data_IF_498277289600
#
_entry.id   IF_498277289600
#
_cell.length_a   1.000
_cell.length_b   1.000
_cell.length_c   1.000
_cell.angle_alpha   90.00
_cell.angle_beta   90.00
_cell.angle_gamma   90.00
#
_symmetry.space_group_name_H-M   'P 1'
#
loop_
_entity.id
_entity.type
_entity.pdbx_description
1 polymer ?
#
# COMPACT_ATOMS: atom_id res chain seq x y z
N UNK A 1 -27.84 6.56 -25.54
CA UNK A 1 -27.62 6.00 -24.18
C UNK A 1 -27.80 7.01 -22.98
N UNK A 2 -28.54 6.57 -22.08
CA UNK A 2 -29.45 7.68 -20.57
C UNK A 2 -28.12 8.52 -20.13
N UNK A 3 -28.29 9.39 -20.21
CA UNK A 3 -27.60 10.44 -19.31
C UNK A 3 -26.90 9.92 -18.00
N UNK A 4 -28.04 9.37 -17.22
CA UNK A 4 -28.00 8.87 -15.96
C UNK A 4 -26.58 7.53 -16.15
N UNK A 5 -26.88 6.67 -17.31
CA UNK A 5 -26.14 5.72 -17.42
C UNK A 5 -24.50 6.11 -17.43
N UNK A 6 -23.81 7.02 -18.25
CA UNK A 6 -23.10 7.68 -18.64
C UNK A 6 -22.20 8.24 -17.46
N UNK A 7 -23.18 9.05 -16.75
CA UNK A 7 -22.71 9.53 -15.36
C UNK A 7 -22.68 8.63 -14.36
N UNK A 8 -23.49 7.24 -14.19
CA UNK A 8 -23.18 6.30 -13.41
C UNK A 8 -21.93 5.77 -13.60
N UNK A 9 -21.14 5.64 -15.42
CA UNK A 9 -19.82 4.91 -15.51
C UNK A 9 -18.71 5.71 -15.00
N UNK A 10 -19.04 7.23 -15.23
CA UNK A 10 -17.88 8.38 -14.58
C UNK A 10 -17.23 7.89 -13.14
N UNK A 11 -18.59 8.05 -12.36
CA UNK A 11 -18.58 7.85 -11.16
C UNK A 11 -18.00 6.45 -11.24
N UNK A 12 -18.25 5.41 -11.52
CA UNK A 12 -17.94 4.17 -10.81
C UNK A 12 -16.30 4.03 -11.33
N UNK A 13 -16.46 4.43 -12.98
CA UNK A 13 -14.57 4.79 -13.27
C UNK A 13 -13.80 5.31 -12.06
N UNK A 14 -13.83 6.56 -11.98
CA UNK A 14 -13.30 7.42 -10.67
C UNK A 14 -13.34 6.49 -9.60
N UNK A 15 -14.20 6.04 -9.24
CA UNK A 15 -14.41 5.07 -7.47
C UNK A 15 -13.42 4.43 -7.99
N UNK A 16 -12.52 3.15 -8.48
CA UNK A 16 -11.69 2.31 -9.23
C UNK A 16 -10.50 2.91 -9.64
N UNK A 17 -10.42 3.77 -10.43
CA UNK A 17 -9.05 4.67 -10.51
C UNK A 17 -8.72 5.35 -9.45
N UNK A 18 -9.40 5.53 -8.54
CA UNK A 18 -9.09 6.64 -7.34
C UNK A 18 -8.31 5.17 -6.20
N UNK A 19 -9.13 4.27 -6.72
CA UNK A 19 -9.04 3.50 -5.33
C UNK A 19 -7.48 2.17 -5.54
N UNK A 20 -7.52 2.20 -6.94
CA UNK A 20 -5.99 1.68 -7.46
C UNK A 20 -4.57 2.92 -6.87
N UNK A 21 -5.24 3.86 -7.26
CA UNK A 21 -4.00 4.86 -7.02
C UNK A 21 -3.95 5.08 -5.59
N UNK A 22 -4.64 5.42 -4.88
CA UNK A 22 -4.75 5.34 -3.41
C UNK A 22 -3.91 4.10 -2.96
N UNK A 23 -3.96 3.01 -3.10
CA UNK A 23 -3.34 1.43 -2.93
C UNK A 23 -1.64 1.88 -3.13
N UNK A 24 -1.48 2.37 -4.28
CA UNK A 24 -0.18 2.76 -5.16
C UNK A 24 0.47 4.26 -4.44
N UNK A 25 -0.27 4.86 -3.61
CA UNK A 25 0.47 6.23 -2.66
C UNK A 25 0.81 5.75 -1.64
N UNK A 26 2.25 6.41 -0.79
CA UNK A 26 3.02 6.54 -1.65
C UNK A 26 3.69 6.01 -2.81
N UNK A 27 4.03 6.42 -3.56
CA UNK A 27 4.92 5.93 -4.69
C UNK A 27 6.13 5.43 -4.64
N UNK A 28 6.92 6.32 -3.38
CA UNK A 28 8.11 6.69 -3.14
C UNK A 28 8.32 4.74 -2.73
N UNK A 29 9.58 4.32 -2.83
CA UNK A 29 10.04 3.29 -2.56
C UNK A 29 8.70 1.83 -2.49
N UNK A 30 7.89 1.85 -3.44
CA UNK A 30 6.28 1.08 -3.28
C UNK A 30 5.89 1.25 -2.14
N UNK A 31 6.12 1.98 -1.31
CA UNK A 31 5.05 1.84 0.23
C UNK A 31 4.03 2.11 -0.02
N UNK A 32 3.08 2.51 -1.01
CA UNK A 32 1.71 2.30 -0.99
C UNK A 32 0.91 0.74 -1.28
N UNK A 33 1.87 0.36 -1.71
CA UNK A 33 1.52 -1.41 -2.44
C UNK A 33 2.31 -1.96 -1.53
N UNK A 34 3.28 -1.77 -1.00
CA UNK A 34 3.92 -2.54 0.43
C UNK A 34 2.67 -2.27 1.76
N UNK A 35 2.48 -1.11 2.05
CA UNK A 35 1.25 -0.96 3.08
C UNK A 35 -0.20 -2.06 2.74
N UNK A 36 -0.47 -2.35 1.49
CA UNK A 36 -1.82 -2.68 1.25
C UNK A 36 -1.71 -4.25 1.23
N UNK A 37 -0.14 -4.53 1.14
CA UNK A 37 0.10 -6.10 1.52
C UNK A 37 0.23 -6.56 3.02
N UNK A 38 0.96 -5.78 3.69
CA UNK A 38 1.05 -5.94 5.00
C UNK A 38 -0.48 -5.83 5.51
N UNK A 39 -1.53 -4.71 5.63
CA UNK A 39 -2.42 -4.21 6.09
C UNK A 39 -3.49 -5.02 5.43
N UNK A 40 -3.79 -5.23 4.39
CA UNK A 40 -4.83 -6.31 4.11
C UNK A 40 -4.55 -7.54 3.58
N UNK A 41 -3.73 -7.87 2.49
CA UNK A 41 -3.59 -8.92 2.23
C UNK A 41 -3.20 -10.31 3.02
N UNK A 42 -2.08 -9.90 4.04
CA UNK A 42 -1.51 -10.88 4.61
C UNK A 42 -2.62 -10.87 5.58
N UNK A 43 -3.29 -10.19 6.24
CA UNK A 43 -4.64 -10.47 7.53
C UNK A 43 -5.83 -10.76 6.66
N UNK A 44 -5.77 -10.79 5.67
CA UNK A 44 -6.87 -12.00 4.48
C UNK A 44 -6.27 -13.52 4.08
N UNK A 45 -5.15 -13.71 4.58
CA UNK A 45 -4.44 -15.08 4.84
C UNK A 45 -3.60 -15.33 3.53
N UNK A 46 -2.97 -14.32 2.91
CA UNK A 46 -1.88 -14.16 1.92
C UNK A 46 -0.95 -14.83 2.42
N UNK A 47 0.27 -15.25 2.21
CA UNK A 47 1.25 -15.38 2.37
C UNK A 47 2.39 -14.41 2.16
N UNK A 48 3.62 -14.03 2.93
CA UNK A 48 4.23 -12.59 2.50
C UNK A 48 4.93 -12.97 0.55
N UNK A 49 4.79 -14.27 0.09
CA UNK A 49 5.24 -14.77 -1.14
C UNK A 49 4.14 -14.78 -1.71
N UNK A 50 3.31 -14.52 -1.28
CA UNK A 50 1.83 -14.23 -2.46
C UNK A 50 1.46 -13.37 -2.73
N UNK A 51 1.33 -12.88 -1.31
CA UNK A 51 0.93 -10.99 -1.35
C UNK A 51 1.48 -9.96 -2.40
N UNK A 52 2.38 -10.21 -2.60
CA UNK A 52 2.87 -8.92 -3.93
C UNK A 52 2.21 -9.93 -5.27
N UNK A 53 2.51 -10.76 -5.31
CA UNK A 53 1.72 -10.97 -6.71
C UNK A 53 0.31 -10.62 -6.81
N UNK A 54 -0.34 -10.62 -5.61
CA UNK A 54 -1.97 -10.72 -5.59
C UNK A 54 -2.01 -9.08 -5.32
N UNK A 55 -1.44 -8.49 -5.14
CA UNK A 55 -1.55 -6.79 -5.01
C UNK A 55 -1.76 -6.06 -6.29
N UNK A 56 -0.12 -6.54 -6.96
CA UNK A 56 -0.22 -6.03 -8.48
C UNK A 56 -1.52 -6.87 -9.38
N UNK A 57 -1.83 -7.98 -9.27
CA UNK A 57 -3.32 -8.40 -9.73
C UNK A 57 -4.58 -7.72 -9.38
N UNK A 58 -4.73 -7.51 -8.06
CA UNK A 58 -5.74 -7.15 -7.39
C UNK A 58 -6.24 -5.26 -7.73
N UNK A 59 -4.46 -4.58 -7.86
CA UNK A 59 -4.34 -2.76 -8.25
C UNK A 59 -4.41 -3.11 -10.09
N UNK A 60 -4.62 -3.96 -10.80
CA UNK A 60 -4.73 -3.91 -12.47
C UNK A 60 -5.64 -4.16 -12.39
N UNK A 61 -6.53 -4.50 -11.86
CA UNK A 61 -8.30 -4.82 -12.35
C UNK A 61 -8.76 -4.30 -12.13
N UNK A 62 -8.39 -2.82 -11.00
CA UNK A 62 -9.03 -1.93 -10.71
C UNK A 62 -8.68 -0.99 -11.22
N UNK A 63 -7.74 -0.79 -12.21
CA UNK A 63 -7.16 -0.24 -13.01
C UNK A 63 -8.03 -0.59 -14.41
N UNK A 64 -8.08 -1.33 -14.73
CA UNK A 64 -8.62 -2.22 -15.49
C UNK A 64 -10.55 -2.07 -15.87
N UNK A 65 -10.82 -2.41 -15.05
CA UNK A 65 -12.26 -1.81 -14.45
C UNK A 65 -12.40 -0.47 -14.72
N UNK A 66 -11.71 0.29 -14.21
CA UNK A 66 -11.82 1.77 -14.22
C UNK A 66 -11.86 2.35 -16.13
N UNK A 67 -10.61 1.92 -16.20
CA UNK A 67 -11.06 2.21 -17.73
C UNK A 67 -12.05 1.98 -18.34
N UNK A 68 -11.93 0.63 -18.55
CA UNK A 68 -12.80 -0.34 -19.65
C UNK A 68 -14.54 -0.27 -19.01
N UNK A 69 -14.43 0.41 -18.10
CA UNK A 69 -16.38 0.40 -17.51
C UNK A 69 -16.45 1.98 -18.29
N UNK A 70 -15.84 3.21 -19.38
CA UNK A 70 -16.29 3.93 -20.00
C UNK A 70 -16.59 3.38 -21.55
N UNK A 71 -15.96 2.50 -21.70
CA UNK A 71 -16.35 1.60 -23.07
C UNK A 71 -17.53 0.43 -22.95
N UNK A 72 -18.48 0.92 -23.86
CA UNK A 72 -19.40 0.19 -23.78
C UNK A 72 -19.25 -1.18 -24.03
N UNK A 73 -18.00 -1.93 -24.32
CA UNK A 73 -17.86 -3.12 -24.91
C UNK A 73 -17.37 -4.41 -23.81
N UNK A 74 -18.18 -5.14 -23.98
CA UNK A 74 -18.45 -6.22 -23.15
C UNK A 74 -18.94 -6.07 -21.30
N UNK A 75 -19.19 -4.59 -21.48
CA UNK A 75 -19.51 -4.15 -19.93
C UNK A 75 -20.11 -5.24 -19.61
N UNK A 76 -21.56 -5.32 -19.71
CA UNK A 76 -22.51 -6.57 -19.02
C UNK A 76 -22.06 -7.90 -18.62
N UNK A 77 -21.19 -8.37 -19.61
CA UNK A 77 -20.77 -9.59 -19.54
C UNK A 77 -19.53 -9.93 -18.80
N UNK A 78 -18.14 -9.29 -18.68
CA UNK A 78 -16.93 -9.34 -18.15
C UNK A 78 -16.88 -8.44 -17.25
N UNK A 79 -16.81 -6.70 -17.39
CA UNK A 79 -16.33 -5.53 -17.05
C UNK A 79 -17.50 -5.54 -15.44
N UNK A 80 -18.63 -5.47 -15.74
CA UNK A 80 -19.76 -5.34 -14.54
C UNK A 80 -19.80 -6.76 -13.85
N UNK A 81 -19.69 -7.73 -13.63
CA UNK A 81 -19.41 -8.79 -12.98
C UNK A 81 -18.09 -9.20 -12.42
N UNK A 82 -17.55 -8.97 -12.89
CA UNK A 82 -16.05 -8.51 -12.42
C UNK A 82 -15.31 -7.59 -11.04
N UNK A 83 -16.40 -6.10 -11.99
CA UNK A 83 -16.36 -5.39 -10.50
C UNK A 83 -17.73 -5.43 -9.32
N UNK A 84 -18.43 -6.22 -9.76
CA UNK A 84 -19.64 -7.02 -8.37
C UNK A 84 -18.35 -8.27 -7.86
N UNK A 85 -18.13 -9.07 -8.23
CA UNK A 85 -17.01 -9.95 -7.94
C UNK A 85 -16.53 -9.60 -6.51
N UNK A 86 -15.52 -8.76 -7.47
CA UNK A 86 -14.13 -7.90 -6.28
C UNK A 86 -14.75 -6.99 -5.12
N UNK A 87 -15.74 -6.01 -5.41
CA UNK A 87 -16.44 -5.67 -4.72
C UNK A 87 -16.69 -6.57 -3.20
N UNK A 88 -17.50 -7.80 -3.61
CA UNK A 88 -17.85 -8.31 -2.69
C UNK A 88 -17.52 -8.57 -2.02
N UNK A 89 -15.71 -9.51 -2.96
CA UNK A 89 -14.54 -10.09 -1.95
C UNK A 89 -14.60 -9.24 -0.93
N UNK A 90 -13.98 -7.93 -1.63
CA UNK A 90 -13.64 -6.73 -0.47
C UNK A 90 -14.91 -6.12 0.87
N UNK A 91 -15.88 -6.80 0.33
CA UNK A 91 -16.79 -6.31 1.05
C UNK A 91 -17.30 -7.51 2.12
N UNK A 92 -17.31 -8.82 2.09
CA UNK A 92 -16.91 -10.05 3.00
C UNK A 92 -15.88 -9.54 4.03
N UNK A 93 -14.88 -8.92 3.61
CA UNK A 93 -13.50 -9.55 4.19
C UNK A 93 -13.66 -7.89 5.16
N UNK A 94 -14.15 -7.19 4.83
CA UNK A 94 -14.62 -6.12 5.88
C UNK A 94 -15.48 -6.45 6.88
N UNK A 95 -16.81 -6.94 6.43
CA UNK A 95 -17.51 -7.77 7.35
C UNK A 95 -16.46 -8.38 8.85
N UNK A 96 -15.59 -8.87 8.49
CA UNK A 96 -14.80 -9.58 9.46
C UNK A 96 -13.91 -8.67 10.48
N UNK A 97 -13.84 -7.35 10.17
CA UNK A 97 -13.07 -6.47 10.71
C UNK A 97 -13.73 -5.42 10.98
N UNK A 98 -15.23 -5.88 11.39
CA UNK A 98 -16.21 -4.94 12.09
C UNK A 98 -16.14 -4.86 13.71
N UNK A 99 -15.99 -3.21 14.09
CA UNK A 99 -15.43 -3.35 15.26
C UNK A 99 -13.82 -3.18 15.98
N UNK A 100 -13.02 -3.34 15.29
CA UNK A 100 -11.64 -2.80 14.90
C UNK A 100 -11.58 -1.49 14.80
N UNK A 101 -11.17 -0.49 15.81
CA UNK A 101 -11.05 1.07 15.41
C UNK A 101 -9.90 1.23 14.24
N UNK A 102 -9.66 0.04 13.86
CA UNK A 102 -7.88 0.32 12.96
C UNK A 102 -8.48 0.46 11.43
N UNK A 103 -7.56 1.31 10.69
CA UNK A 103 -8.11 1.94 9.51
C UNK A 103 -7.47 0.64 8.32
N UNK A 104 -8.68 0.08 7.68
CA UNK A 104 -9.34 -0.59 7.01
C UNK A 104 -8.10 -0.60 5.73
N UNK A 105 -6.93 0.35 5.71
CA UNK A 105 -6.39 0.67 4.58
C UNK A 105 -6.74 -0.16 3.23
N UNK A 106 -8.09 0.44 2.75
CA UNK A 106 -8.55 0.10 1.32
C UNK A 106 -8.47 1.45 0.92
N UNK A 107 -8.37 1.92 0.86
CA UNK A 107 -7.76 3.51 0.71
C UNK A 107 -6.52 3.99 0.59
N UNK A 108 -5.16 3.10 1.61
CA UNK A 108 -4.31 3.25 1.55
C UNK A 108 -3.97 4.33 2.60
N UNK A 109 -3.17 5.16 2.70
CA UNK A 109 -2.57 6.11 3.04
C UNK A 109 -3.22 7.78 3.50
N UNK A 110 -3.76 7.55 2.06
CA UNK A 110 -4.65 8.82 1.39
C UNK A 110 -5.90 9.19 2.47
N UNK A 111 -6.88 8.00 2.40
CA UNK A 111 -8.68 8.07 3.29
C UNK A 111 -8.28 7.09 4.37
N UNK A 112 -7.73 7.68 5.37
CA UNK A 112 -8.35 7.04 6.52
C UNK A 112 -9.80 6.24 6.31
N UNK A 113 -10.28 5.45 6.45
CA UNK A 113 -11.81 4.75 6.55
C UNK A 113 -11.60 3.68 7.85
N UNK A 114 -12.64 4.01 8.18
CA UNK A 114 -13.23 2.96 8.93
C UNK A 114 -13.49 1.86 8.14
N UNK A 115 -13.70 0.71 8.97
CA UNK A 115 -14.01 -0.54 8.35
C UNK A 115 -15.78 -0.50 7.81
N UNK A 116 -16.39 0.28 9.03
CA UNK A 116 -18.04 0.47 8.91
C UNK A 116 -18.06 1.58 7.44
N UNK A 117 -17.41 2.46 7.60
CA UNK A 117 -17.64 3.84 6.66
C UNK A 117 -17.00 2.75 4.89
N UNK A 118 -16.22 2.17 4.68
CA UNK A 118 -15.74 1.60 3.91
C UNK A 118 -16.75 0.64 3.18
N UNK A 119 -17.32 -0.35 4.12
CA UNK A 119 -18.50 -0.85 4.27
C UNK A 119 -19.73 -0.36 3.30
N UNK A 120 -20.30 0.66 3.89
CA UNK A 120 -20.95 1.31 3.71
C UNK A 120 -20.88 1.78 2.04
N UNK A 121 -19.92 2.30 1.58
CA UNK A 121 -19.45 2.84 0.59
C UNK A 121 -18.92 1.78 -0.68
N UNK A 122 -19.01 0.56 -0.31
CA UNK A 122 -19.08 -0.58 -0.92
C UNK A 122 -20.13 -1.52 -0.92
N UNK A 123 -20.79 -1.15 -0.12
CA UNK A 123 -22.69 -1.70 -0.51
C UNK A 123 -23.32 -0.48 -1.43
N UNK A 124 -23.52 0.69 -1.05
CA UNK A 124 -23.61 1.71 -2.20
C UNK A 124 -22.86 1.43 -3.43
N UNK A 125 -22.20 1.15 -3.52
CA UNK A 125 -20.95 0.88 -5.12
C UNK A 125 -21.94 -0.52 -5.72
N UNK A 126 -22.05 -1.42 -4.84
CA UNK A 126 -22.38 -2.66 -5.60
C UNK A 126 -24.31 -2.73 -5.76
N UNK A 127 -24.86 -1.69 -5.10
CA UNK A 127 -26.57 -1.20 -6.04
C UNK A 127 -26.24 -0.59 -7.21
N UNK A 128 -25.46 0.46 -7.11
CA UNK A 128 -24.67 1.08 -8.32
C UNK A 128 -24.57 0.01 -9.64
N UNK A 129 -23.93 -1.04 -8.97
CA UNK A 129 -23.29 -1.69 -10.26
C UNK A 129 -24.41 -3.08 -10.75
N UNK A 130 -24.99 -3.48 -9.66
CA UNK A 130 -26.25 -3.95 -10.20
C UNK A 130 -27.45 -3.77 -10.90
N UNK A 131 -27.23 -1.68 -10.59
CA UNK A 131 -28.49 -0.74 -11.31
C UNK A 131 -28.03 -1.32 -12.27
N UNK A 132 -26.67 -0.72 -12.64
CA UNK A 132 -26.34 -0.96 -14.14
C UNK A 132 -26.26 -2.21 -14.88
N UNK A 133 -26.01 -2.91 -14.65
CA UNK A 133 -25.68 -5.01 -15.40
C UNK A 133 -27.09 -4.75 -15.64
N UNK A 134 -28.57 -4.15 -14.64
CA UNK A 134 -29.88 -4.58 -15.31
C UNK A 134 -30.18 -3.81 -16.58
N UNK A 135 -29.64 -2.76 -16.62
CA UNK A 135 -29.91 -1.23 -17.24
C UNK A 135 -29.27 -1.60 -18.77
N UNK A 136 -27.51 -2.28 -18.30
CA UNK A 136 -27.31 -1.96 -19.49
C UNK A 136 -27.34 -3.10 -20.14
N UNK A 137 -27.03 -2.65 -21.96
CA UNK A 137 -27.28 -3.65 -23.19
C UNK A 137 -26.29 -4.48 -23.43
N UNK A 138 -26.30 -5.45 -23.78
CA UNK A 138 -25.49 -6.66 -24.02
C UNK A 138 -24.80 -6.12 -25.75
N UNK A 139 -23.65 -5.35 -25.56
CA UNK A 139 -22.85 -4.78 -26.82
C UNK A 139 -21.76 -5.98 -26.96
N UNK A 140 -21.53 -5.92 -27.85
CA UNK A 140 -20.20 -6.98 -28.21
C UNK A 140 -19.44 -5.57 -29.09
N UNK A 141 -18.17 -6.20 -28.34
CA UNK A 141 -16.74 -4.69 -29.20
C UNK A 141 -15.65 -6.04 -29.50
N UNK A 142 -14.20 -5.42 -29.39
CA UNK A 142 -13.15 -6.25 -30.03
C UNK A 142 -12.56 -6.92 -28.97
N UNK A 143 -12.59 -8.20 -28.70
CA UNK A 143 -12.35 -8.78 -27.82
C UNK A 143 -11.04 -8.28 -27.64
N UNK A 144 -10.28 -8.01 -28.68
CA UNK A 144 -8.65 -7.51 -29.16
C UNK A 144 -8.13 -6.65 -28.36
N UNK A 145 -8.81 -5.66 -28.21
CA UNK A 145 -8.46 -4.55 -27.38
C UNK A 145 -8.90 -4.35 -26.03
N UNK A 146 -9.55 -5.44 -25.43
CA UNK A 146 -9.32 -6.14 -23.72
C UNK A 146 -8.55 -6.92 -23.25
N UNK A 147 -7.88 -7.80 -24.41
CA UNK A 147 -6.78 -8.96 -24.13
C UNK A 147 -5.47 -7.71 -24.49
N UNK A 148 -5.38 -6.92 -25.04
CA UNK A 148 -4.05 -5.43 -25.41
C UNK A 148 -4.47 -4.88 -23.89
N UNK A 149 -5.17 -4.58 -23.70
CA UNK A 149 -5.28 -3.68 -22.44
C UNK A 149 -4.94 -4.10 -20.96
N UNK A 150 -5.53 -5.76 -20.96
CA UNK A 150 -5.18 -6.55 -19.62
C UNK A 150 -3.86 -6.89 -19.53
N UNK A 151 -3.01 -7.17 -20.94
CA UNK A 151 -1.57 -7.63 -20.85
C UNK A 151 -0.80 -5.93 -20.85
N UNK A 152 -1.00 -5.11 -21.19
CA UNK A 152 -0.30 -3.97 -21.16
C UNK A 152 -0.58 -3.40 -19.23
N UNK A 153 -1.84 -3.17 -19.03
CA UNK A 153 -1.81 -3.29 -17.75
C UNK A 153 -1.27 -3.85 -16.74
N UNK A 154 -1.24 -5.33 -16.91
CA UNK A 154 -0.60 -6.15 -16.47
C UNK A 154 1.32 -5.96 -16.41
N UNK A 155 1.77 -6.13 -17.90
CA UNK A 155 3.00 -5.28 -17.94
C UNK A 155 3.80 -4.44 -16.89
N UNK A 156 2.68 -3.20 -17.16
CA UNK A 156 3.00 -1.80 -16.64
C UNK A 156 3.09 -2.29 -15.11
N UNK A 157 2.34 -3.01 -14.23
CA UNK A 157 2.22 -3.28 -12.94
C UNK A 157 3.29 -4.44 -12.58
N UNK A 158 3.97 -5.28 -13.13
CA UNK A 158 4.93 -5.98 -12.68
C UNK A 158 6.00 -5.36 -13.15
N UNK A 159 6.67 -4.06 -14.36
CA UNK A 159 7.43 -3.06 -14.29
C UNK A 159 7.71 -2.21 -13.27
N UNK A 160 6.57 -1.55 -13.52
CA UNK A 160 6.63 -0.45 -12.27
C UNK A 160 6.84 -0.93 -11.21
N UNK A 161 6.04 -2.06 -10.39
CA UNK A 161 6.09 -2.42 -8.97
C UNK A 161 6.72 -4.11 -8.96
N UNK A 162 7.88 -4.11 -9.55
CA UNK A 162 8.82 -5.24 -9.19
C UNK A 162 8.58 -6.02 -8.11
N UNK A 163 8.10 -7.36 -8.26
CA UNK A 163 7.94 -8.59 -7.40
C UNK A 163 9.30 -9.40 -7.13
N UNK A 164 9.75 -9.15 -6.11
CA UNK A 164 10.82 -9.91 -5.22
C UNK A 164 11.72 -9.25 -4.63
N UNK A 165 12.93 -9.83 -4.23
CA UNK A 165 14.42 -8.95 -3.53
C UNK A 165 15.00 -7.66 -3.78
N UNK A 166 14.33 -7.13 -5.20
CA UNK A 166 14.88 -5.85 -5.27
C UNK A 166 14.63 -4.84 -4.37
N UNK A 167 13.19 -4.60 -3.28
CA UNK A 167 12.61 -3.93 -2.76
C UNK A 167 13.49 -3.69 -1.21
N UNK A 168 14.18 -4.86 -1.01
CA UNK A 168 15.02 -5.18 -0.02
C UNK A 168 16.28 -4.23 -0.47
N UNK A 169 16.66 -4.41 -1.50
CA UNK A 169 17.97 -4.03 -2.19
C UNK A 169 18.17 -2.29 -2.39
N UNK A 170 16.41 -2.02 -3.24
CA UNK A 170 16.32 -0.88 -3.30
C UNK A 170 16.11 -0.12 -1.64
N UNK A 171 15.77 -0.48 -0.39
CA UNK A 171 16.12 -0.03 0.63
C UNK A 171 17.33 0.63 1.04
N UNK A 172 17.94 -0.85 1.25
CA UNK A 172 19.60 -0.56 1.36
C UNK A 172 20.52 -0.09 0.66
N UNK A 173 20.16 0.33 -1.00
CA UNK A 173 21.10 1.04 -1.62
C UNK A 173 20.48 2.92 -1.22
N UNK A 174 19.13 3.07 -1.09
CA UNK A 174 19.03 4.53 -0.37
C UNK A 174 19.29 4.70 0.97
N UNK A 175 19.12 3.64 1.53
CA UNK A 175 19.63 3.93 2.85
C UNK A 175 20.95 3.95 3.06
N UNK A 176 21.92 2.75 1.85
CA UNK A 176 23.58 3.32 2.23
C UNK A 176 23.60 4.48 1.21
N UNK A 177 22.86 5.49 0.20
CA UNK A 177 23.41 6.73 0.11
C UNK A 177 23.11 7.30 0.87
N UNK A 178 22.75 7.90 2.52
CA UNK A 178 22.58 9.12 3.08
C UNK A 178 23.66 8.60 4.06
N UNK A 179 24.44 7.21 4.26
CA UNK A 179 25.05 7.02 4.94
C UNK A 179 26.48 7.69 4.40
N UNK A 180 27.39 8.84 4.98
CA UNK A 180 28.00 9.67 4.28
C UNK A 180 29.71 9.27 4.90
N UNK A 181 29.68 8.76 5.84
CA UNK A 181 31.00 8.60 6.71
C UNK A 181 31.68 7.55 7.51
N UNK A 182 31.07 6.95 7.68
CA UNK A 182 30.93 6.00 8.74
C UNK A 182 31.21 4.34 8.20
N UNK A 183 32.50 3.34 8.51
CA UNK A 183 32.39 2.19 8.14
C UNK A 183 31.33 1.39 8.31
N UNK A 184 30.53 1.54 8.46
CA UNK A 184 29.40 1.11 8.49
C UNK A 184 28.81 0.18 7.39
N UNK A 185 29.02 -1.19 6.97
CA UNK A 185 29.12 -2.14 6.12
C UNK A 185 27.84 -2.86 6.52
N UNK A 186 26.43 -1.97 6.36
CA UNK A 186 25.41 -1.91 6.08
C UNK A 186 24.58 -3.14 4.67
N UNK A 187 25.32 -3.66 4.16
CA UNK A 187 25.62 -5.11 3.38
C UNK A 187 26.12 -6.60 4.29
N UNK A 188 26.90 -6.22 5.16
CA UNK A 188 27.60 -7.09 5.90
C UNK A 188 26.89 -7.46 7.53
N UNK A 189 26.25 -8.87 7.48
CA UNK A 189 25.57 -9.54 8.90
C UNK A 189 23.79 -8.94 8.80
N UNK A 190 23.23 -9.47 10.09
CA UNK A 190 22.21 -8.71 10.34
C UNK A 190 22.02 -7.64 11.00
N UNK A 191 21.33 -6.85 10.51
CA UNK A 191 21.21 -5.24 11.15
C UNK A 191 19.88 -4.94 11.43
N UNK A 192 19.88 -3.93 12.12
CA UNK A 192 18.58 -3.01 11.82
C UNK A 192 18.64 -1.86 11.69
N UNK A 193 18.36 -1.50 10.51
CA UNK A 193 18.30 0.04 9.90
C UNK A 193 17.03 0.57 10.91
N UNK A 194 17.41 1.90 11.20
CA UNK A 194 16.31 2.61 11.90
C UNK A 194 16.29 4.23 10.76
N UNK A 195 14.65 4.61 10.78
CA UNK A 195 15.10 6.10 10.33
C UNK A 195 14.20 6.66 11.28
N UNK A 196 14.64 7.83 12.17
CA UNK A 196 14.03 7.93 13.52
C UNK A 196 13.92 9.37 13.72
N UNK A 197 13.15 9.82 14.01
CA UNK A 197 12.69 11.38 14.37
C UNK A 197 13.49 12.16 15.94
N UNK A 198 14.56 12.48 16.79
CA UNK A 198 14.96 12.57 17.61
C UNK A 198 13.88 13.42 18.28
N UNK A 199 13.18 13.89 18.15
CA UNK A 199 11.86 14.70 18.86
C UNK A 199 10.14 14.16 18.62
N UNK A 200 10.47 13.17 18.15
CA UNK A 200 9.31 11.66 18.46
C UNK A 200 9.23 11.13 19.46
N UNK A 201 8.08 11.45 19.89
CA UNK A 201 8.47 10.48 21.33
C UNK A 201 7.73 9.31 21.14
N UNK A 202 7.62 8.91 20.06
CA UNK A 202 7.43 7.30 19.56
C UNK A 202 8.65 6.68 19.07
N UNK A 203 8.99 7.33 18.60
CA UNK A 203 10.85 7.23 18.45
C UNK A 203 11.51 6.92 19.28
N UNK A 204 11.27 7.63 20.29
CA UNK A 204 12.11 7.62 21.36
C UNK A 204 11.61 6.19 22.33
N UNK A 205 10.02 6.10 22.25
CA UNK A 205 9.90 4.48 22.57
C UNK A 205 10.03 3.78 22.35
N UNK A 206 10.48 3.58 20.80
CA UNK A 206 11.08 2.39 19.83
C UNK A 206 12.43 2.43 20.25
N UNK A 207 13.28 3.15 20.42
CA UNK A 207 14.42 3.40 20.93
C UNK A 207 14.70 2.43 21.75
N UNK A 208 13.93 2.77 23.25
CA UNK A 208 13.86 2.39 24.30
C UNK A 208 13.66 1.06 24.30
N UNK A 209 12.55 0.35 23.51
CA UNK A 209 12.21 -1.10 23.16
C UNK A 209 13.51 -2.31 22.72
N UNK A 210 13.78 -1.06 21.48
CA UNK A 210 15.04 -1.89 20.99
C UNK A 210 16.43 -1.94 21.99
N UNK A 211 16.27 -0.93 22.81
CA UNK A 211 17.67 -1.53 23.25
C UNK A 211 17.19 -2.32 24.82
N UNK A 212 15.92 -2.38 24.99
CA UNK A 212 15.63 -3.19 26.18
C UNK A 212 15.85 -4.57 25.53
N UNK A 213 15.10 -5.10 24.15
CA UNK A 213 15.16 -6.13 23.56
C UNK A 213 16.59 -6.44 23.24
N UNK A 214 17.43 -6.08 22.94
CA UNK A 214 19.27 -6.12 22.40
C UNK A 214 20.09 -6.60 23.95
N UNK A 215 19.79 -6.35 25.28
CA UNK A 215 19.92 -6.81 26.92
C UNK A 215 19.59 -8.05 27.17
N UNK A 216 18.54 -8.62 26.26
CA UNK A 216 17.61 -10.07 26.70
C UNK A 216 17.80 -10.83 25.82
N UNK A 217 18.10 -10.56 24.15
CA UNK A 217 18.34 -11.70 23.29
C UNK A 217 19.87 -11.68 23.12
N UNK A 218 20.36 -12.54 23.37
CA UNK A 218 21.71 -13.09 22.58
C UNK A 218 22.09 -13.58 21.43
N UNK A 219 23.22 -12.51 20.64
CA UNK A 219 23.32 -12.71 18.94
C UNK A 219 22.05 -11.40 18.63
N UNK A 220 21.70 -10.17 19.13
CA UNK A 220 20.37 -9.38 18.98
C UNK A 220 21.56 -8.53 17.72
N UNK A 221 20.68 -8.18 16.68
CA UNK A 221 21.22 -7.46 15.30
C UNK A 221 21.78 -6.34 15.80
N UNK A 222 23.02 -5.56 15.01
CA UNK A 222 23.34 -4.18 15.11
C UNK A 222 22.56 -3.22 14.86
N UNK A 223 21.99 -2.18 15.48
CA UNK A 223 21.48 -1.23 15.05
C UNK A 223 21.94 0.11 14.46
N UNK A 224 21.11 0.43 13.63
CA UNK A 224 22.02 1.39 12.81
C UNK A 224 21.04 2.16 12.79
N UNK A 225 20.84 4.01 13.20
CA UNK A 225 20.23 4.69 13.35
C UNK A 225 20.48 5.90 12.24
N UNK A 226 19.60 6.22 11.49
CA UNK A 226 19.82 7.54 10.92
C UNK A 226 18.67 8.68 11.40
N UNK A 227 18.98 9.32 11.89
CA UNK A 227 17.80 10.55 12.08
C UNK A 227 17.73 11.78 11.04
N UNK A 228 16.09 11.28 11.11
CA UNK A 228 16.02 12.82 9.79
C UNK A 228 16.04 14.26 10.24
N UNK A 229 16.78 14.47 9.17
CA UNK A 229 17.21 16.66 9.84
C UNK A 229 16.47 17.23 9.79
N UNK A 230 15.27 17.68 10.87
CA UNK A 230 14.33 18.54 10.54
C UNK A 230 15.39 20.12 10.85
N UNK A 231 15.45 20.95 9.49
CA UNK A 231 15.51 22.22 8.97
C UNK A 231 17.01 22.89 9.68
N UNK A 232 16.89 22.34 11.26
CA UNK A 232 18.09 23.19 12.22
C UNK A 232 19.09 22.55 12.28
N UNK A 233 20.25 22.76 11.93
CA UNK A 233 21.48 21.70 12.14
C UNK A 233 22.26 22.42 13.11
N UNK A 234 21.63 23.70 13.94
CA UNK A 234 22.40 23.87 15.44
C UNK A 234 22.12 23.20 16.82
N UNK A 235 20.86 22.81 16.20
CA UNK A 235 19.91 21.79 18.10
C UNK A 235 20.45 20.47 17.63
N UNK A 236 20.71 19.93 16.26
CA UNK A 236 20.07 18.24 16.02
C UNK A 236 21.10 17.69 17.10
N UNK A 237 22.14 18.06 17.30
CA UNK A 237 23.43 17.18 18.20
C UNK A 237 22.36 17.15 19.74
N UNK A 238 22.11 18.35 20.55
CA UNK A 238 21.78 18.18 21.81
C UNK A 238 20.15 17.36 21.56
N UNK A 239 19.62 17.10 20.37
CA UNK A 239 18.25 16.70 20.43
C UNK A 239 18.58 15.01 20.12
N UNK A 240 19.60 14.71 19.49
CA UNK A 240 20.38 13.41 19.53
C UNK A 240 20.24 13.24 21.04
N UNK A 241 21.24 13.68 21.60
CA UNK A 241 21.49 13.07 23.06
C UNK A 241 20.40 13.15 23.50
N UNK A 242 19.56 13.72 23.66
CA UNK A 242 18.15 14.15 24.58
C UNK A 242 17.23 12.65 24.38
N UNK A 243 17.34 12.28 22.69
CA UNK A 243 17.40 10.14 22.59
C UNK A 243 18.07 9.33 22.71
N UNK A 244 19.00 9.81 23.02
CA UNK A 244 19.52 8.41 23.63
C UNK A 244 19.63 8.57 25.16
N UNK A 245 19.58 9.78 25.74
CA UNK A 245 19.35 9.50 27.63
C UNK A 245 17.67 8.93 27.44
N UNK A 246 16.66 8.95 26.83
CA UNK A 246 15.81 8.55 26.65
C UNK A 246 15.86 7.29 26.51
N UNK A 247 16.30 6.46 25.21
CA UNK A 247 16.68 5.50 24.57
C UNK A 247 17.24 4.51 25.67
N UNK A 248 18.37 5.08 26.58
CA UNK A 248 19.20 3.84 27.00
C UNK A 248 20.12 3.35 26.86
N UNK A 249 20.66 3.81 25.82
CA UNK A 249 21.98 3.40 24.88
C UNK A 249 22.17 4.23 23.48
N UNK A 250 23.64 3.86 23.34
CA UNK A 250 24.02 4.94 21.89
C UNK A 250 24.26 3.80 21.39
N UNK A 251 22.73 3.87 19.81
CA UNK A 251 23.51 3.13 19.01
C UNK A 251 24.20 3.73 18.16
N UNK A 252 25.02 2.88 16.93
CA UNK A 252 25.26 3.44 15.62
C UNK A 252 24.18 4.43 14.72
N UNK A 253 24.58 5.70 14.31
CA UNK A 253 23.73 6.56 14.28
C UNK A 253 24.38 7.67 13.04
N UNK A 254 23.95 8.06 12.08
CA UNK A 254 24.22 9.38 11.08
C UNK A 254 22.95 10.21 11.04
#
# INVERSE_FOLDING_TARGET
>A
ENSILLFLRLLISFLFLFSAYAKLHPMEMMQGIINFEENQLIPMGFSEKTAPYFSRFIIGSEIFIGLTILFNYYLKRIVLPLAIIMITGFSIHLSTQLGSDAPCGCHGELIKLTPLQSLIKNILTLIILVFMYKKSEVKRGSLSVLIILTLSISTLMFTMFPVGNKTKNQIISQYSSFVKEKDVKINEGDKILCFLEPDCEKCKKAGRSLDSLSRVIDDFPEIHVLFSDGMDPEGVQVRIDDFFEFAGNKFSYE
#
